data_IF_661713517614
#
_entry.id   IF_661713517614
#
_cell.length_a   1.000
_cell.length_b   1.000
_cell.length_c   1.000
_cell.angle_alpha   90.00
_cell.angle_beta   90.00
_cell.angle_gamma   90.00
#
_symmetry.space_group_name_H-M   'P 1'
#
loop_
_entity.id
_entity.type
_entity.pdbx_description
1 polymer ?
#
# COMPACT_ATOMS: atom_id res chain seq x y z
N UNK A 1 -53.96 12.97 50.47
CA UNK A 1 -53.21 13.65 49.72
C UNK A 1 -52.03 12.95 49.25
N UNK A 2 -51.43 12.02 49.38
CA UNK A 2 -49.88 12.02 49.26
C UNK A 2 -49.23 11.73 48.17
N UNK A 3 -48.76 13.13 47.81
CA UNK A 3 -47.76 13.47 47.12
C UNK A 3 -46.28 12.74 46.65
N UNK A 4 -46.09 11.54 45.81
CA UNK A 4 -45.01 10.93 45.37
C UNK A 4 -44.31 11.44 44.78
N UNK A 5 -43.21 12.04 44.90
CA UNK A 5 -41.62 12.71 44.61
C UNK A 5 -41.48 11.83 43.58
N UNK A 6 -41.41 11.99 42.29
CA UNK A 6 -40.24 10.89 40.61
C UNK A 6 -39.08 11.30 41.11
N UNK A 7 -38.27 10.78 41.54
CA UNK A 7 -36.86 11.38 41.92
C UNK A 7 -36.83 10.87 40.37
N UNK A 8 -35.99 11.83 39.19
CA UNK A 8 -35.37 11.72 37.93
C UNK A 8 -33.77 10.78 38.01
N UNK A 9 -33.29 10.09 38.30
CA UNK A 9 -32.69 9.22 37.67
C UNK A 9 -31.93 9.79 36.54
N UNK A 10 -30.89 10.48 36.68
CA UNK A 10 -30.09 11.07 35.21
C UNK A 10 -29.09 10.10 35.28
N UNK A 11 -29.49 9.41 33.79
CA UNK A 11 -28.49 8.22 33.30
C UNK A 11 -27.75 8.53 32.65
N UNK A 12 -26.61 9.34 33.08
CA UNK A 12 -24.80 9.45 32.38
C UNK A 12 -25.06 8.67 31.22
N UNK A 13 -25.29 9.04 29.97
CA UNK A 13 -24.73 8.58 28.79
C UNK A 13 -22.93 7.63 28.82
N UNK A 14 -23.23 6.55 28.32
CA UNK A 14 -22.12 5.68 29.07
C UNK A 14 -21.25 6.35 27.66
N UNK A 15 -19.62 6.45 27.76
CA UNK A 15 -18.63 7.15 27.68
C UNK A 15 -18.25 5.59 26.40
N UNK A 16 -18.76 5.75 25.33
CA UNK A 16 -18.48 4.81 24.35
C UNK A 16 -17.28 4.50 23.52
N UNK A 17 -16.69 6.15 23.66
CA UNK A 17 -14.71 6.26 23.11
C UNK A 17 -13.96 5.58 24.10
N UNK A 18 -14.11 5.53 25.24
CA UNK A 18 -13.38 4.74 26.01
C UNK A 18 -13.16 3.33 25.95
N UNK A 19 -14.18 2.20 25.94
CA UNK A 19 -13.93 1.01 25.41
C UNK A 19 -13.88 0.67 23.91
N UNK A 20 -13.73 1.43 22.80
CA UNK A 20 -13.75 1.28 21.29
C UNK A 20 -11.75 1.19 21.49
N UNK A 21 -11.04 1.99 22.21
CA UNK A 21 -9.54 1.96 21.97
C UNK A 21 -8.90 0.43 22.08
N UNK A 22 -9.38 -0.01 23.16
CA UNK A 22 -8.75 -1.43 23.44
C UNK A 22 -9.55 -2.34 22.70
N UNK A 23 -10.68 -2.34 22.09
CA UNK A 23 -11.26 -3.10 21.52
C UNK A 23 -10.08 -3.07 19.99
N UNK A 24 -10.01 -1.76 19.36
CA UNK A 24 -9.67 -1.11 18.19
C UNK A 24 -8.29 -2.03 17.83
N UNK A 25 -7.35 -1.83 19.24
CA UNK A 25 -5.55 -2.77 19.32
C UNK A 25 -5.89 -3.90 19.09
N UNK A 26 -6.69 -4.50 19.86
CA UNK A 26 -7.01 -6.00 19.60
C UNK A 26 -7.27 -6.60 18.55
N UNK A 27 -8.17 -5.72 17.51
CA UNK A 27 -8.56 -6.36 16.33
C UNK A 27 -7.14 -5.90 15.55
N UNK A 28 -6.49 -5.07 15.50
CA UNK A 28 -5.32 -4.66 14.58
C UNK A 28 -4.10 -5.54 14.82
N UNK A 29 -4.08 -6.08 16.10
CA UNK A 29 -3.55 -7.18 16.37
C UNK A 29 -3.68 -8.78 16.30
N UNK A 30 -4.71 -8.78 15.89
CA UNK A 30 -5.21 -10.02 15.42
C UNK A 30 -5.42 -10.32 13.91
N UNK A 31 -5.60 -9.31 13.39
CA UNK A 31 -5.88 -9.02 11.96
C UNK A 31 -3.87 -8.67 11.35
N UNK A 32 -3.09 -8.42 12.33
CA UNK A 32 -1.54 -8.36 11.86
C UNK A 32 -1.17 -9.62 11.99
N UNK A 33 -1.27 -10.55 12.92
CA UNK A 33 -0.99 -11.68 13.22
C UNK A 33 -1.49 -12.58 12.00
N UNK A 34 -2.60 -12.49 11.44
CA UNK A 34 -3.46 -13.09 10.74
C UNK A 34 -2.57 -13.21 9.10
N UNK A 35 -2.31 -11.55 9.18
CA UNK A 35 -1.65 -10.86 7.60
C UNK A 35 -0.25 -12.39 7.57
N UNK A 36 0.40 -12.01 8.89
CA UNK A 36 1.92 -12.71 9.02
C UNK A 36 1.86 -14.13 8.88
N UNK A 37 0.52 -15.14 9.36
CA UNK A 37 0.72 -16.41 8.97
C UNK A 37 0.69 -16.78 7.69
N UNK A 38 -0.29 -16.19 6.70
CA UNK A 38 -0.83 -16.16 5.36
C UNK A 38 0.65 -15.97 4.54
N UNK A 39 1.41 -17.07 4.90
CA UNK A 39 2.72 -18.49 4.24
C UNK A 39 2.57 -18.04 2.68
N UNK A 40 1.59 -17.78 1.77
CA UNK A 40 1.37 -17.79 0.72
C UNK A 40 1.54 -16.35 0.08
N UNK A 41 0.61 -15.09 0.34
CA UNK A 41 0.67 -13.89 1.16
C UNK A 41 1.83 -12.94 1.28
N UNK A 42 2.15 -14.22 2.05
CA UNK A 42 3.98 -13.46 2.61
C UNK A 42 5.18 -13.36 1.29
N UNK A 43 5.06 -14.89 1.25
CA UNK A 43 5.68 -15.53 -0.05
C UNK A 43 6.03 -14.37 -1.21
N UNK A 44 4.92 -13.90 -1.92
CA UNK A 44 4.88 -13.01 -2.76
C UNK A 44 4.73 -10.95 -2.54
N UNK A 45 4.61 -11.37 -1.17
CA UNK A 45 4.85 -10.00 -0.56
C UNK A 45 6.30 -9.38 -0.70
N UNK A 46 6.77 -10.47 0.63
CA UNK A 46 8.54 -10.88 0.84
C UNK A 46 9.22 -11.44 -0.21
N UNK A 47 9.66 -12.49 -0.14
CA UNK A 47 10.44 -13.51 -0.49
C UNK A 47 10.72 -13.14 -2.52
N UNK A 48 9.65 -13.23 -2.98
CA UNK A 48 9.48 -12.57 -4.44
C UNK A 48 10.24 -11.36 -4.69
N UNK A 49 9.77 -10.17 -4.08
CA UNK A 49 10.63 -8.88 -4.20
C UNK A 49 12.40 -9.09 -3.88
N UNK A 50 12.30 -10.07 -2.76
CA UNK A 50 13.64 -9.89 -2.31
C UNK A 50 14.75 -10.86 -3.12
N UNK A 51 13.87 -11.83 -3.45
CA UNK A 51 14.55 -13.00 -4.84
C UNK A 51 14.87 -12.04 -5.94
N UNK A 52 13.93 -11.37 -6.82
CA UNK A 52 14.10 -10.11 -7.61
C UNK A 52 15.10 -9.30 -7.33
N UNK A 53 15.28 -8.83 -6.34
CA UNK A 53 16.45 -7.95 -5.77
C UNK A 53 17.75 -8.70 -6.31
N UNK A 54 17.68 -9.94 -5.21
CA UNK A 54 19.02 -11.27 -5.19
C UNK A 54 19.42 -11.51 -6.76
N UNK A 55 18.45 -11.52 -8.05
CA UNK A 55 18.57 -11.36 -9.24
C UNK A 55 19.40 -10.62 -9.66
N UNK A 56 18.68 -8.82 -9.67
CA UNK A 56 18.69 -8.10 -10.77
C UNK A 56 19.51 -6.94 -10.37
N UNK A 57 19.84 -6.75 -8.60
CA UNK A 57 20.42 -5.75 -8.02
C UNK A 57 21.89 -6.22 -7.47
N UNK A 58 21.98 -7.42 -7.01
CA UNK A 58 23.68 -7.52 -6.35
C UNK A 58 24.56 -7.81 -7.31
N UNK A 59 25.65 -7.40 -7.02
CA UNK A 59 27.03 -7.54 -7.70
C UNK A 59 26.97 -5.90 -9.14
N UNK A 60 25.86 -4.65 -9.36
CA UNK A 60 26.03 -4.26 -9.79
C UNK A 60 26.69 -2.71 -9.32
N UNK A 61 27.86 -2.49 -9.31
CA UNK A 61 28.52 -1.53 -8.63
C UNK A 61 28.44 -0.01 -9.70
N UNK A 62 27.54 -0.28 -10.83
CA UNK A 62 27.69 0.71 -11.43
C UNK A 62 27.17 1.95 -11.05
N UNK A 63 27.78 3.11 -11.15
CA UNK A 63 27.47 4.85 -10.38
C UNK A 63 26.15 4.85 -12.09
N UNK A 64 25.53 5.59 -10.32
CA UNK A 64 23.53 5.86 -11.16
C UNK A 64 23.45 7.16 -10.17
N UNK A 65 23.68 7.82 -10.62
CA UNK A 65 23.09 9.73 -9.99
C UNK A 65 24.17 9.54 -8.76
N UNK A 66 23.35 9.52 -7.65
CA UNK A 66 23.87 9.98 -6.38
C UNK A 66 23.90 8.61 -5.79
N UNK A 67 24.20 7.43 -6.39
CA UNK A 67 24.24 6.17 -5.95
C UNK A 67 24.92 5.14 -6.92
N UNK A 68 24.48 3.76 -6.56
CA UNK A 68 24.66 2.86 -7.61
C UNK A 68 23.74 2.16 -8.03
N UNK A 69 23.73 1.33 -9.55
CA UNK A 69 22.11 0.62 -9.70
C UNK A 69 21.64 -0.01 -8.67
N UNK A 70 22.72 -1.32 -8.03
CA UNK A 70 22.37 -1.78 -7.25
C UNK A 70 20.97 -1.05 -5.90
N UNK A 71 21.56 0.34 -5.83
CA UNK A 71 20.67 1.28 -4.90
C UNK A 71 19.07 1.23 -5.96
N UNK A 72 19.31 1.77 -7.05
CA UNK A 72 17.91 1.89 -7.87
C UNK A 72 17.15 0.83 -7.59
N UNK A 73 17.71 -0.70 -8.36
CA UNK A 73 17.07 -1.37 -8.58
C UNK A 73 16.41 -1.89 -6.53
N UNK A 74 17.23 -1.66 -5.81
CA UNK A 74 16.59 -1.93 -4.32
C UNK A 74 15.59 -1.24 -3.99
N UNK A 75 15.52 -0.03 -4.22
CA UNK A 75 14.57 1.03 -4.22
C UNK A 75 12.86 0.14 -5.06
N UNK A 76 13.72 0.06 -6.25
CA UNK A 76 12.37 -0.71 -7.27
C UNK A 76 11.73 -1.89 -6.63
N UNK A 77 12.41 -3.07 -6.02
CA UNK A 77 12.17 -3.89 -5.63
C UNK A 77 11.08 -3.90 -4.07
N UNK A 78 12.18 -3.34 -3.51
CA UNK A 78 11.11 -2.59 -1.76
C UNK A 78 9.78 -1.92 -2.51
N UNK A 79 10.13 -1.04 -3.35
CA UNK A 79 8.52 -0.30 -3.68
C UNK A 79 7.13 -1.73 -3.92
N UNK A 80 8.04 -2.31 -5.08
CA UNK A 80 6.60 -3.56 -5.65
C UNK A 80 6.29 -4.26 -4.39
N UNK A 81 7.17 -4.82 -3.72
CA UNK A 81 6.85 -5.36 -2.07
C UNK A 81 5.77 -4.75 -1.28
N UNK A 82 6.11 -3.26 -1.04
CA UNK A 82 5.43 -2.42 -0.07
C UNK A 82 3.74 -2.30 -0.69
N UNK A 83 3.45 -1.91 -2.59
CA UNK A 83 2.76 -2.33 -3.45
C UNK A 83 1.73 -3.31 -3.19
N UNK A 84 2.37 -4.89 -3.37
CA UNK A 84 2.12 -6.06 -3.13
C UNK A 84 1.48 -6.02 -1.50
N UNK A 85 2.06 -5.72 -0.54
CA UNK A 85 1.62 -5.66 0.88
C UNK A 85 0.14 -5.23 1.00
N UNK A 86 0.41 -3.92 0.76
CA UNK A 86 -0.64 -2.22 0.67
C UNK A 86 -1.98 -3.01 0.10
N UNK A 87 -1.58 -3.45 -0.88
CA UNK A 87 -3.15 -4.02 -2.17
C UNK A 87 -3.75 -5.45 -1.60
N UNK A 88 -2.73 -6.45 -0.87
CA UNK A 88 -3.33 -7.45 -1.02
C UNK A 88 -4.13 -7.74 0.87
N UNK A 89 -3.89 -6.50 1.44
CA UNK A 89 -4.59 -6.24 3.13
C UNK A 89 -5.63 -5.24 2.70
N UNK A 90 -5.50 -4.76 1.61
CA UNK A 90 -6.82 -3.92 1.67
C UNK A 90 -7.75 -4.24 1.09
N UNK A 91 -7.39 -5.31 -0.09
CA UNK A 91 -8.07 -6.15 -0.86
C UNK A 91 -8.42 -6.97 -0.02
N UNK A 92 -8.20 -7.94 0.94
CA UNK A 92 -8.96 -8.95 1.85
C UNK A 92 -9.60 -8.21 2.67
N UNK A 93 -9.39 -6.71 2.87
CA UNK A 93 -10.44 -5.78 3.92
C UNK A 93 -12.19 -5.83 3.17
N UNK A 94 -11.79 -5.46 2.06
CA UNK A 94 -12.78 -5.50 0.80
C UNK A 94 -13.75 -6.94 0.77
N UNK A 95 -12.89 -8.06 0.48
CA UNK A 95 -13.44 -8.80 0.51
C UNK A 95 -14.19 -9.13 1.58
N UNK A 96 -13.75 -9.34 3.15
CA UNK A 96 -14.29 -9.51 4.20
C UNK A 96 -15.67 -9.14 3.73
N UNK A 97 -15.73 -7.18 3.59
CA UNK A 97 -16.52 -6.84 4.16
C UNK A 97 -18.05 -7.23 2.86
N UNK A 98 -17.09 -8.04 2.03
CA UNK A 98 -18.36 -8.79 1.15
C UNK A 98 -19.20 -9.79 1.51
N UNK A 99 -18.49 -10.60 1.99
CA UNK A 99 -18.62 -12.07 3.01
C UNK A 99 -19.84 -11.92 3.94
N UNK A 100 -20.13 -10.93 4.46
CA UNK A 100 -20.58 -10.43 5.86
C UNK A 100 -20.24 -10.32 6.93
N UNK A 101 -18.76 -10.53 6.80
CA UNK A 101 -18.07 -9.77 8.14
C UNK A 101 -18.67 -8.38 8.66
N UNK A 102 -18.93 -7.65 7.49
CA UNK A 102 -19.30 -6.21 8.05
C UNK A 102 -20.93 -6.44 8.61
N UNK A 103 -21.30 -7.33 8.44
CA UNK A 103 -22.34 -7.36 9.63
C UNK A 103 -22.22 -7.84 11.25
N UNK A 104 -21.45 -8.69 11.21
CA UNK A 104 -20.51 -8.87 12.60
C UNK A 104 -19.85 -8.02 12.91
N UNK A 105 -19.05 -6.79 12.19
CA UNK A 105 -18.36 -5.45 12.94
C UNK A 105 -19.29 -4.54 13.35
N UNK A 106 -20.61 -4.56 12.38
CA UNK A 106 -21.60 -3.62 12.88
C UNK A 106 -22.18 -3.76 14.15
N UNK A 107 -22.25 -5.08 14.79
CA UNK A 107 -22.78 -5.23 15.80
C UNK A 107 -21.91 -4.80 16.49
N UNK A 108 -20.59 -4.26 16.86
CA UNK A 108 -19.70 -4.32 17.60
C UNK A 108 -19.45 -2.62 17.54
N UNK A 109 -19.01 -1.52 18.80
CA UNK A 109 -19.30 -0.63 18.96
C UNK A 109 -17.96 0.15 17.72
N UNK A 110 -17.85 -0.26 17.04
CA UNK A 110 -16.52 -0.06 15.74
C UNK A 110 -17.18 0.86 14.97
N UNK A 111 -16.56 2.15 15.12
CA UNK A 111 -17.39 2.82 13.79
C UNK A 111 -16.87 2.58 12.41
N UNK A 112 -17.31 2.73 11.16
CA UNK A 112 -17.56 2.31 9.98
C UNK A 112 -15.45 2.95 9.86
N UNK A 113 -15.10 3.90 10.04
CA UNK A 113 -13.84 4.90 10.11
C UNK A 113 -12.34 4.08 10.59
N UNK A 114 -13.16 4.08 11.60
CA UNK A 114 -11.73 3.20 12.75
C UNK A 114 -11.66 1.48 12.15
N UNK A 115 -12.55 1.09 11.41
CA UNK A 115 -12.39 -0.49 10.91
C UNK A 115 -10.79 -0.05 9.43
N UNK A 116 -11.67 0.90 8.49
CA UNK A 116 -10.81 1.64 7.41
C UNK A 116 -9.47 1.81 8.11
N UNK A 117 -9.42 3.18 9.07
CA UNK A 117 -7.57 3.14 9.88
C UNK A 117 -7.05 2.11 10.48
N UNK A 118 -7.83 1.43 10.89
CA UNK A 118 -7.39 -0.37 11.53
C UNK A 118 -6.35 -0.76 9.78
N UNK A 119 -7.55 -0.94 8.89
CA UNK A 119 -7.12 -1.92 7.53
C UNK A 119 -5.81 -1.25 7.07
N UNK A 120 -5.72 -0.28 7.23
CA UNK A 120 -4.60 1.20 6.65
C UNK A 120 -3.78 0.85 7.45
N UNK A 121 -3.57 0.71 9.05
CA UNK A 121 -2.61 0.90 9.26
C UNK A 121 -1.77 -0.54 9.38
N UNK A 122 -3.00 -1.71 9.28
CA UNK A 122 -1.80 -3.41 9.26
C UNK A 122 -1.16 -3.42 7.91
N UNK A 123 -2.30 -2.85 6.90
CA UNK A 123 -1.52 -2.73 5.80
C UNK A 123 -0.02 -1.90 5.59
N UNK A 124 -0.11 -0.88 6.49
CA UNK A 124 1.48 -0.45 6.36
C UNK A 124 2.11 -0.84 7.29
N UNK A 125 1.88 -1.42 8.13
CA UNK A 125 3.08 -2.42 9.11
C UNK A 125 3.38 -3.20 8.50
N UNK A 126 2.56 -4.25 7.71
CA UNK A 126 3.04 -5.28 6.29
C UNK A 126 4.05 -5.05 5.62
N UNK A 127 4.04 -3.26 4.99
CA UNK A 127 4.46 -3.07 3.94
C UNK A 127 5.50 -2.81 4.80
N UNK A 128 6.46 -2.53 5.41
CA UNK A 128 7.46 -2.12 6.12
C UNK A 128 8.01 -3.48 6.26
N UNK A 129 7.49 -5.10 6.30
CA UNK A 129 8.21 -5.77 5.94
C UNK A 129 9.27 -6.10 4.96
N UNK A 130 8.51 -6.21 3.81
CA UNK A 130 9.31 -5.78 2.44
C UNK A 130 10.47 -4.62 2.29
N UNK A 131 10.30 -3.22 2.72
CA UNK A 131 11.12 -2.70 2.55
C UNK A 131 12.20 -2.74 3.39
N UNK A 132 12.48 -3.34 4.70
CA UNK A 132 13.39 -3.36 5.81
C UNK A 132 14.00 -4.89 5.42
N UNK A 133 13.42 -5.58 5.10
CA UNK A 133 14.19 -6.92 4.51
C UNK A 133 14.94 -6.58 3.01
N UNK A 134 14.58 -5.73 1.99
CA UNK A 134 15.27 -5.22 1.04
C UNK A 134 15.87 -4.62 1.17
N UNK A 135 16.17 -3.44 2.17
CA UNK A 135 16.93 -2.24 2.37
C UNK A 135 18.36 -3.41 3.03
N UNK A 136 17.73 -3.81 4.13
CA UNK A 136 18.94 -5.02 5.36
C UNK A 136 19.35 -6.02 4.47
N UNK A 137 19.03 -6.60 3.04
CA UNK A 137 19.81 -7.28 2.16
C UNK A 137 20.63 -6.26 1.25
N UNK A 138 19.99 -5.00 0.55
CA UNK A 138 20.86 -4.04 -0.32
C UNK A 138 22.35 -3.35 0.64
N UNK A 139 21.96 -3.02 2.07
CA UNK A 139 23.22 -2.76 2.67
C UNK A 139 24.09 -3.74 3.40
N UNK A 140 23.66 -5.24 3.23
CA UNK A 140 24.91 -6.44 3.41
C UNK A 140 25.69 -6.50 1.87
N UNK A 141 24.95 -6.11 0.83
CA UNK A 141 25.35 -6.54 -0.65
C UNK A 141 26.08 -5.85 -1.79
N UNK A 142 26.10 -4.50 -1.30
CA UNK A 142 27.04 -3.57 -1.93
C UNK A 142 25.93 -2.06 -2.56
N UNK A 143 24.83 -2.22 -2.06
CA UNK A 143 23.94 -1.17 -2.31
C UNK A 143 24.41 0.26 -2.10
N UNK A 144 24.93 1.42 -2.35
CA UNK A 144 25.43 2.73 -2.29
C UNK A 144 24.51 3.56 -2.60
N UNK A 145 24.61 4.72 -1.24
CA UNK A 145 24.22 5.88 -1.48
C UNK A 145 24.46 7.23 -0.15
N UNK A 146 24.00 7.54 -0.28
CA UNK A 146 24.54 8.63 0.72
C UNK A 146 23.08 8.52 2.08
N UNK A 147 22.95 9.16 3.00
CA UNK A 147 22.48 9.45 3.68
C UNK A 147 20.96 9.07 3.34
N UNK A 148 21.02 10.44 2.72
CA UNK A 148 19.65 10.94 2.89
C UNK A 148 18.60 10.35 1.37
N UNK A 149 19.60 9.71 0.76
CA UNK A 149 19.19 8.90 -0.22
C UNK A 149 18.52 7.35 0.57
N UNK A 150 18.93 6.71 1.03
CA UNK A 150 19.00 5.99 1.84
C UNK A 150 16.97 6.35 2.73
N UNK A 151 17.41 7.09 3.42
CA UNK A 151 15.95 7.88 4.48
C UNK A 151 14.88 8.15 3.64
N UNK A 152 15.33 8.95 2.59
CA UNK A 152 14.34 9.68 2.04
C UNK A 152 13.63 8.64 0.92
N UNK A 153 13.94 7.32 0.38
CA UNK A 153 13.86 6.68 -0.70
C UNK A 153 13.15 5.68 0.14
N UNK A 154 13.07 4.78 1.59
CA UNK A 154 12.26 4.31 2.29
C UNK A 154 11.22 5.20 2.90
N UNK A 155 11.45 6.40 3.15
CA UNK A 155 10.44 7.28 3.29
C UNK A 155 9.32 6.91 2.41
N UNK A 156 9.55 7.45 1.01
CA UNK A 156 8.67 7.88 -0.15
C UNK A 156 7.81 6.49 -0.59
N UNK A 157 8.53 5.51 -0.45
CA UNK A 157 8.23 3.72 -0.99
C UNK A 157 6.89 3.42 0.31
N UNK A 158 7.58 3.80 1.47
CA UNK A 158 6.56 3.43 2.66
C UNK A 158 5.50 3.77 2.39
N UNK A 159 5.36 5.24 2.58
CA UNK A 159 4.44 6.58 2.51
C UNK A 159 3.15 6.47 1.16
N UNK A 160 3.85 6.41 -0.28
CA UNK A 160 3.19 6.69 -1.35
C UNK A 160 3.03 4.89 -1.50
N UNK A 161 3.35 3.69 -0.93
CA UNK A 161 2.29 2.47 -0.74
C UNK A 161 1.00 2.92 -0.23
N UNK A 162 0.48 3.52 0.50
CA UNK A 162 -0.84 4.34 0.97
C UNK A 162 -1.71 4.33 -0.19
N UNK A 163 -1.01 5.08 -1.39
CA UNK A 163 -1.82 5.08 -2.26
C UNK A 163 -2.39 3.33 -2.79
N UNK A 164 -1.91 3.00 -2.63
CA UNK A 164 -2.27 1.09 -3.98
C UNK A 164 -3.08 0.17 -2.52
N UNK A 165 -3.30 0.99 -0.86
CA UNK A 165 -4.21 0.60 0.02
C UNK A 165 -5.44 0.67 -0.59
N UNK A 166 -5.44 1.99 -1.17
CA UNK A 166 -6.88 2.26 -1.83
C UNK A 166 -7.10 1.92 -2.90
N UNK A 167 -6.09 1.70 -3.59
CA UNK A 167 -6.56 0.63 -4.85
C UNK A 167 -6.59 -0.50 -4.59
N UNK A 168 -5.81 -1.68 -3.67
CA UNK A 168 -6.89 -2.75 -3.45
C UNK A 168 -7.91 -2.56 -3.34
N UNK A 169 -8.52 -1.96 -2.12
CA UNK A 169 -10.03 -1.27 -1.88
C UNK A 169 -10.94 -1.49 -2.52
N UNK A 170 -10.19 -0.01 -4.02
CA UNK A 170 -11.20 0.05 -4.74
C UNK A 170 -11.25 -1.21 -5.80
N UNK A 171 -10.59 -1.63 -6.40
CA UNK A 171 -10.37 -3.16 -6.92
C UNK A 171 -11.74 -4.03 -6.75
N UNK A 172 -11.18 -4.55 -5.41
CA UNK A 172 -12.40 -5.53 -4.34
C UNK A 172 -13.29 -4.88 -4.68
N UNK A 173 -13.80 -3.99 -4.47
CA UNK A 173 -15.26 -3.14 -4.42
C UNK A 173 -15.77 -3.20 -5.56
N UNK A 174 -14.93 -2.96 -6.31
CA UNK A 174 -15.82 -2.57 -8.21
C UNK A 174 -15.96 -4.51 -8.55
N UNK A 175 -14.86 -5.05 -8.46
CA UNK A 175 -14.94 -6.67 -9.11
C UNK A 175 -15.33 -7.07 -8.00
N UNK A 176 -16.45 -8.00 -7.87
CA UNK A 176 -16.77 -8.42 -7.12
C UNK A 176 -16.87 -10.09 -7.16
N UNK A 177 -16.64 -10.89 -6.00
CA UNK A 177 -16.60 -12.02 -5.95
C UNK A 177 -15.29 -12.88 -5.18
N UNK A 178 -14.92 -13.98 -5.23
CA UNK A 178 -13.65 -14.98 -4.82
C UNK A 178 -12.25 -14.14 -5.36
N UNK A 179 -12.71 -14.02 -6.57
CA UNK A 179 -11.07 -13.63 -7.08
C UNK A 179 -10.50 -11.94 -7.50
N UNK A 180 -11.90 -11.42 -7.19
CA UNK A 180 -11.42 -9.53 -7.03
C UNK A 180 -9.70 -9.33 -5.93
N UNK A 181 -9.73 -9.92 -5.52
CA UNK A 181 -8.26 -10.20 -4.74
C UNK A 181 -6.49 -10.74 -5.81
N UNK A 182 -6.92 -11.57 -6.16
CA UNK A 182 -6.34 -12.26 -7.58
C UNK A 182 -6.10 -11.08 -8.78
N UNK A 183 -7.53 -10.49 -9.21
CA UNK A 183 -7.37 -9.65 -10.37
C UNK A 183 -6.86 -8.84 -9.89
N UNK A 184 -7.03 -7.69 -8.42
CA UNK A 184 -6.15 -6.36 -8.14
C UNK A 184 -4.29 -7.06 -8.02
N UNK A 185 -3.75 -8.28 -7.56
CA UNK A 185 -2.52 -8.60 -7.88
C UNK A 185 -1.80 -8.73 -8.87
N UNK A 186 -2.99 -9.70 -10.23
CA UNK A 186 -2.18 -9.66 -11.19
C UNK A 186 -1.92 -8.32 -12.01
N UNK A 187 -2.99 -7.44 -11.84
CA UNK A 187 -3.01 -6.00 -11.99
C UNK A 187 -1.44 -5.18 -12.00
N UNK A 188 -1.61 -5.36 -10.61
CA UNK A 188 0.06 -4.57 -9.89
C UNK A 188 0.87 -5.46 -10.99
N UNK A 189 1.14 -6.19 -11.17
CA UNK A 189 2.39 -7.29 -11.78
C UNK A 189 2.55 -6.14 -13.41
N UNK A 190 1.52 -6.57 -13.78
CA UNK A 190 1.14 -6.01 -15.15
C UNK A 190 1.88 -4.25 -15.31
N UNK A 191 1.22 -3.47 -14.01
CA UNK A 191 1.51 -2.06 -13.70
C UNK A 191 3.06 -2.28 -13.41
N UNK A 192 3.37 -2.93 -13.17
CA UNK A 192 4.96 -3.11 -12.34
C UNK A 192 5.96 -3.14 -13.46
N UNK A 193 5.54 -3.72 -14.45
CA UNK A 193 6.46 -3.91 -15.85
C UNK A 193 6.08 -2.61 -16.61
N UNK A 194 5.26 -2.01 -16.68
CA UNK A 194 4.82 -1.10 -17.23
C UNK A 194 5.23 0.50 -16.41
N UNK A 195 5.59 0.62 -14.92
CA UNK A 195 5.96 1.63 -14.61
C UNK A 195 7.36 1.20 -13.93
N UNK A 196 8.07 0.58 -14.92
CA UNK A 196 9.84 0.48 -14.90
C UNK A 196 9.92 0.22 -13.69
N UNK A 197 9.54 -0.79 -13.12
CA UNK A 197 9.86 -1.22 -11.86
C UNK A 197 11.21 -2.29 -11.88
N UNK A 198 11.19 -3.36 -13.11
CA UNK A 198 11.37 -4.69 -12.90
C UNK A 198 12.59 -4.14 -14.17
N UNK A 199 12.61 -3.52 -15.21
CA UNK A 199 13.32 -2.92 -16.03
C UNK A 199 13.20 -1.81 -16.40
N UNK A 200 14.54 -1.05 -17.21
CA UNK A 200 14.63 0.13 -17.56
C UNK A 200 13.44 -0.15 -19.06
N UNK A 201 12.86 0.77 -19.20
CA UNK A 201 12.06 0.87 -20.19
C UNK A 201 11.84 1.81 -21.32
N UNK A 202 12.29 2.15 -22.73
CA UNK A 202 11.96 3.00 -23.21
C UNK A 202 11.20 3.30 -24.78
N UNK A 203 11.26 3.81 -25.24
CA UNK A 203 9.98 4.17 -26.62
C UNK A 203 9.18 4.63 -26.00
N UNK A 204 8.23 3.75 -26.90
CA UNK A 204 6.36 4.09 -26.48
C UNK A 204 6.05 2.95 -25.73
N UNK A 205 6.94 2.33 -25.17
CA UNK A 205 6.40 1.50 -23.91
C UNK A 205 6.38 2.26 -22.66
N UNK A 206 7.87 2.98 -22.56
CA UNK A 206 8.08 4.07 -21.20
C UNK A 206 7.28 5.38 -21.22
N UNK A 207 6.42 5.78 -22.54
CA UNK A 207 5.03 7.00 -22.86
C UNK A 207 3.74 6.10 -22.52
N UNK A 208 3.75 5.21 -22.43
CA UNK A 208 2.11 4.12 -21.70
C UNK A 208 2.44 4.14 -20.64
N UNK A 209 3.39 3.52 -19.87
CA UNK A 209 4.10 3.43 -18.86
C UNK A 209 4.00 4.97 -17.91
N UNK A 210 4.51 5.93 -18.41
CA UNK A 210 3.92 7.35 -17.35
C UNK A 210 2.83 7.50 -17.07
N UNK A 211 1.44 7.20 -18.01
CA UNK A 211 0.12 6.93 -17.28
C UNK A 211 -0.24 6.06 -16.20
N UNK A 212 1.17 5.33 -16.06
CA UNK A 212 0.26 3.59 -14.71
C UNK A 212 0.35 4.86 -13.71
N UNK A 213 -0.06 4.12 -12.58
CA UNK A 213 -0.37 4.72 -11.31
C UNK A 213 1.35 4.34 -10.68
N UNK A 214 1.83 3.21 -10.87
CA UNK A 214 2.92 2.77 -10.44
C UNK A 214 4.22 3.30 -11.23
N UNK A 215 3.91 3.93 -12.37
CA UNK A 215 5.05 4.74 -12.95
C UNK A 215 5.72 6.25 -11.85
N UNK A 216 4.78 6.65 -12.00
CA UNK A 216 4.73 8.32 -10.97
C UNK A 216 5.18 7.78 -9.20
N UNK A 217 4.85 6.48 -8.76
CA UNK A 217 5.14 6.18 -7.55
C UNK A 217 6.74 5.46 -7.48
N UNK A 218 7.13 5.00 -8.35
CA UNK A 218 8.35 4.34 -8.91
C UNK A 218 9.22 5.77 -8.76
N UNK A 219 8.88 6.41 -9.94
CA UNK A 219 9.83 7.23 -10.00
C UNK A 219 9.84 8.10 -8.78
N UNK A 220 9.01 8.78 -8.11
CA UNK A 220 9.60 9.26 -7.08
C UNK A 220 10.27 8.82 -5.79
N UNK A 221 9.72 7.54 -5.71
CA UNK A 221 10.97 6.92 -4.54
C UNK A 221 12.35 6.54 -4.93
N UNK A 222 12.56 6.69 -6.07
CA UNK A 222 14.10 6.94 -6.83
C UNK A 222 14.17 8.35 -7.35
N UNK A 223 13.66 9.16 -7.19
CA UNK A 223 13.60 10.50 -6.90
C UNK A 223 14.97 10.91 -6.22
N UNK A 224 15.44 10.88 -5.19
CA UNK A 224 16.60 11.11 -4.08
C UNK A 224 17.74 10.97 -4.96
N UNK A 225 17.49 9.51 -5.48
CA UNK A 225 18.83 9.01 -6.01
C UNK A 225 19.20 9.59 -7.72
N UNK A 226 18.22 9.95 -8.78
CA UNK A 226 18.03 9.40 -9.86
C UNK A 226 17.95 11.10 -10.29
N UNK A 227 17.45 12.23 -9.23
CA UNK A 227 16.70 13.16 -9.55
C UNK A 227 16.11 13.59 -10.77
N UNK A 228 15.03 12.54 -11.20
CA UNK A 228 14.31 12.37 -12.43
C UNK A 228 14.98 11.74 -13.61
N UNK A 229 16.32 11.84 -13.69
CA UNK A 229 17.24 11.21 -14.62
C UNK A 229 16.35 9.50 -14.93
N UNK A 230 16.35 8.97 -16.13
CA UNK A 230 15.93 7.83 -16.26
C UNK A 230 17.13 7.00 -16.90
N UNK A 231 17.44 5.73 -16.80
CA UNK A 231 18.34 5.33 -17.10
C UNK A 231 18.41 4.75 -18.12
N UNK A 232 19.99 4.58 -19.52
CA UNK A 232 19.92 4.52 -20.87
C UNK A 232 19.62 5.99 -21.67
N UNK A 233 19.60 6.92 -20.98
CA UNK A 233 19.46 8.43 -21.47
C UNK A 233 17.85 8.42 -21.83
N UNK A 234 16.96 8.01 -21.59
CA UNK A 234 15.11 7.77 -22.20
C UNK A 234 15.13 9.05 -21.30
N UNK A 235 15.60 10.02 -21.00
CA UNK A 235 15.17 11.37 -20.73
C UNK A 235 14.79 11.75 -19.06
N UNK A 236 14.36 12.88 -18.66
CA UNK A 236 14.16 13.32 -17.58
C UNK A 236 12.65 14.06 -17.14
N UNK A 237 12.24 13.13 -15.95
CA UNK A 237 11.05 13.08 -14.81
C UNK A 237 10.92 14.26 -14.05
N UNK A 238 10.47 15.40 -14.57
CA UNK A 238 9.91 16.49 -13.51
C UNK A 238 9.22 16.02 -12.52
N UNK A 239 9.99 16.52 -10.67
CA UNK A 239 9.46 15.73 -9.76
C UNK A 239 7.54 15.98 -9.65
N UNK A 240 7.29 17.40 -10.23
CA UNK A 240 5.84 17.67 -10.48
C UNK A 240 4.82 16.99 -10.96
N UNK A 241 5.71 16.23 -12.02
CA UNK A 241 5.38 15.31 -13.33
C UNK A 241 4.81 13.99 -12.20
N UNK A 242 5.42 13.33 -11.90
CA UNK A 242 5.50 12.21 -11.08
C UNK A 242 4.23 12.58 -10.12
N UNK A 243 4.34 13.64 -9.01
CA UNK A 243 3.44 13.71 -8.09
C UNK A 243 1.80 14.22 -8.64
N UNK A 244 2.11 14.77 -9.91
CA UNK A 244 0.53 14.99 -10.53
C UNK A 244 0.15 13.61 -11.21
N UNK A 245 1.13 12.48 -11.16
CA UNK A 245 0.71 11.27 -11.37
C UNK A 245 0.48 10.76 -10.02
N UNK A 246 1.00 10.73 -9.03
CA UNK A 246 0.38 10.17 -8.06
C UNK A 246 -1.03 10.70 -7.25
N UNK A 247 -1.15 11.91 -7.34
CA UNK A 247 -2.11 12.55 -7.17
C UNK A 247 -3.43 12.09 -7.80
N UNK A 248 -3.25 12.45 -9.58
CA UNK A 248 -4.36 12.20 -10.35
C UNK A 248 -4.71 10.70 -9.79
N UNK A 249 -3.97 9.42 -10.24
CA UNK A 249 -4.24 8.01 -9.32
C UNK A 249 -5.07 7.57 -7.85
N UNK A 250 -4.81 8.81 -6.89
CA UNK A 250 -4.96 8.50 -5.87
C UNK A 250 -6.36 9.24 -5.42
N UNK A 251 -6.66 10.14 -6.32
CA UNK A 251 -8.36 10.61 -6.71
C UNK A 251 -8.75 9.62 -7.83
N UNK A 252 -8.33 8.92 -8.50
CA UNK A 252 -9.51 7.85 -9.15
C UNK A 252 -9.31 7.15 -8.48
N UNK A 253 -8.21 6.45 -7.55
CA UNK A 253 -8.43 5.22 -6.83
C UNK A 253 -9.60 5.39 -5.84
N UNK A 254 -9.90 6.75 -5.02
CA UNK A 254 -10.42 7.12 -4.26
C UNK A 254 -12.02 7.05 -4.78
N UNK A 255 -12.19 7.62 -5.65
CA UNK A 255 -13.27 7.98 -6.75
C UNK A 255 -14.09 6.41 -6.96
N UNK A 256 -13.20 5.63 -6.99
CA UNK A 256 -13.63 4.18 -7.47
C UNK A 256 -14.43 3.33 -6.36
N UNK A 257 -12.83 3.68 -5.36
CA UNK A 257 -13.67 3.28 -3.66
C UNK A 257 -15.02 3.60 -3.58
N UNK A 258 -15.61 4.92 -3.67
CA UNK A 258 -16.40 5.25 -2.95
C UNK A 258 -17.61 5.15 -3.98
N UNK A 259 -17.45 5.19 -5.23
CA UNK A 259 -18.21 4.61 -6.50
C UNK A 259 -18.95 3.22 -5.70
N UNK A 260 -18.27 2.55 -5.79
CA UNK A 260 -18.18 0.92 -5.58
C UNK A 260 -18.68 0.84 -4.11
N UNK A 261 -18.45 1.39 -2.84
CA UNK A 261 -19.35 1.61 -1.45
C UNK A 261 -20.55 1.67 -1.64
N UNK A 262 -20.96 3.50 -2.49
CA UNK A 262 -22.65 3.72 -2.91
C UNK A 262 -23.18 2.42 -3.68
N UNK A 263 -22.39 1.96 -4.67
CA UNK A 263 -23.66 0.78 -5.37
C UNK A 263 -23.98 -0.21 -4.70
N UNK A 264 -23.21 -0.14 -3.28
CA UNK A 264 -23.69 -1.37 -2.36
C UNK A 264 -24.89 -0.98 -1.46
N UNK A 265 -24.92 0.18 -1.09
CA UNK A 265 -25.89 0.86 -0.60
C UNK A 265 -27.59 1.15 -1.11
N UNK A 266 -27.45 1.03 -2.23
CA UNK A 266 -28.57 0.74 -3.08
C UNK A 266 -29.38 -0.56 -3.49
N UNK A 267 -28.53 -1.17 -3.10
CA UNK A 267 -29.06 -2.93 -2.99
C UNK A 267 -29.44 -3.64 -2.22
N UNK A 268 -29.15 -2.86 -0.81
CA UNK A 268 -29.65 -3.65 0.92
C UNK A 268 -30.64 -2.83 0.95
#
# INVERSE_FOLDING_TARGET
>A
MTTMSTTATDTAAPTGRRQARPLALTYAGLDLKRQLRDRMGMFFTVALPAFLFFVFGIGDDEAYGSANVAMYVMVSMAAYGAVTATTTVAGAAATEQTMGWGRQVALTPLPSLAFVAIKTAVAMIVAALPIALIYAIGAATGSSGNAFDWLASAAIVWLGSAVFAVYGLAVCLVFKGENAAGIASGLIVIMSFLGNLFTPMDGIILEIGRFTPLYGYAGLARYPISEGYLPNDAGHDPVWLLLANVCAWTVIFAALAVWGLRRRRERV
#
